data_IF_808877505242
#
_entry.id   IF_808877505242
#
_cell.length_a   1.000
_cell.length_b   1.000
_cell.length_c   1.000
_cell.angle_alpha   90.00
_cell.angle_beta   90.00
_cell.angle_gamma   90.00
#
_symmetry.space_group_name_H-M   'P 1'
#
loop_
_entity.id
_entity.type
_entity.pdbx_description
1 polymer ?
#
# COMPACT_ATOMS: atom_id res chain seq x y z
N UNK A 1 -4.50 -3.92 20.49
CA UNK A 1 -2.90 -3.62 20.41
C UNK A 1 -2.79 -2.62 19.11
N UNK A 2 -1.92 -1.29 19.99
CA UNK A 2 -2.44 -0.28 18.74
C UNK A 2 -0.33 -0.97 17.62
N UNK A 3 -0.96 -0.62 16.65
CA UNK A 3 0.02 -0.41 15.70
C UNK A 3 1.27 0.18 15.91
N UNK A 4 2.74 -0.57 15.82
CA UNK A 4 3.82 0.17 15.51
C UNK A 4 3.92 0.57 14.09
N UNK A 5 4.38 2.32 14.08
CA UNK A 5 4.78 3.09 13.14
C UNK A 5 5.65 3.77 13.14
N UNK A 6 6.91 3.69 11.96
CA UNK A 6 7.84 4.16 11.74
C UNK A 6 7.81 5.10 10.83
N UNK A 7 8.03 6.43 11.93
CA UNK A 7 7.97 8.28 10.72
C UNK A 7 9.26 8.24 10.88
N UNK A 8 10.21 8.63 9.62
CA UNK A 8 11.17 9.26 8.99
C UNK A 8 10.45 10.47 8.85
N UNK A 9 11.00 11.74 9.38
CA UNK A 9 11.00 12.86 8.40
C UNK A 9 12.05 13.65 9.33
N UNK A 10 12.84 14.81 8.38
CA UNK A 10 13.82 15.39 9.10
C UNK A 10 13.60 16.80 9.78
N UNK A 11 12.47 17.57 9.44
CA UNK A 11 12.05 18.66 9.58
C UNK A 11 11.67 18.54 11.48
N UNK A 12 11.71 18.64 12.48
CA UNK A 12 12.01 18.19 13.77
C UNK A 12 10.06 18.91 14.25
N UNK A 13 9.93 19.94 13.47
CA UNK A 13 8.93 20.40 14.06
C UNK A 13 7.50 19.35 13.19
N UNK A 14 7.51 19.03 12.25
CA UNK A 14 7.33 17.79 10.99
C UNK A 14 6.93 17.13 11.84
N UNK A 15 8.20 16.37 12.24
CA UNK A 15 8.09 15.23 13.16
C UNK A 15 7.58 15.04 14.50
N UNK A 16 8.11 15.80 15.22
CA UNK A 16 7.03 16.11 16.30
C UNK A 16 5.49 15.97 16.57
N UNK A 17 5.15 16.73 15.76
CA UNK A 17 3.44 17.06 15.19
C UNK A 17 2.86 15.87 14.67
N UNK A 18 3.16 15.04 13.98
CA UNK A 18 3.03 14.24 13.55
C UNK A 18 2.79 12.66 14.50
N UNK A 19 4.41 12.69 15.61
CA UNK A 19 4.19 12.13 16.25
C UNK A 19 2.65 12.16 17.62
N UNK A 20 2.76 13.30 17.93
CA UNK A 20 1.66 13.45 18.70
C UNK A 20 0.04 13.08 18.11
N UNK A 21 0.47 13.31 16.94
CA UNK A 21 -0.97 13.07 16.38
C UNK A 21 -1.36 11.76 16.37
N UNK A 22 -0.22 10.85 15.93
CA UNK A 22 -0.33 9.07 15.93
C UNK A 22 -0.71 8.57 17.23
N UNK A 23 0.34 8.92 18.06
CA UNK A 23 0.43 8.87 19.57
C UNK A 23 -1.13 8.94 19.96
N UNK A 24 -2.17 9.84 19.84
CA UNK A 24 -3.31 10.60 20.86
C UNK A 24 -4.28 8.62 20.02
N UNK A 25 -4.19 8.78 19.12
CA UNK A 25 -5.01 7.83 18.35
C UNK A 25 -4.56 6.09 18.77
N UNK A 26 -3.67 5.94 19.40
CA UNK A 26 -3.20 4.66 20.31
C UNK A 26 -2.32 4.28 19.06
N UNK A 27 -1.61 5.02 18.28
CA UNK A 27 -0.44 4.22 17.67
C UNK A 27 0.99 4.26 18.28
N UNK A 28 1.73 2.80 18.42
CA UNK A 28 3.51 3.27 18.84
C UNK A 28 4.22 3.55 18.28
N UNK A 29 4.74 5.10 18.02
CA UNK A 29 5.13 5.58 17.07
C UNK A 29 6.89 5.88 17.58
N UNK A 30 7.75 5.01 16.59
CA UNK A 30 8.89 5.44 17.18
C UNK A 30 9.43 6.25 15.38
N UNK A 31 9.87 7.64 15.80
CA UNK A 31 10.29 8.56 15.06
C UNK A 31 11.53 8.87 15.06
N UNK A 32 12.04 8.80 13.85
CA UNK A 32 13.91 8.88 13.25
C UNK A 32 13.72 10.47 12.36
N UNK A 33 15.36 11.09 12.78
CA UNK A 33 15.30 12.23 11.39
C UNK A 33 15.87 11.97 10.47
N UNK A 34 16.24 10.67 9.97
CA UNK A 34 17.18 10.29 8.86
C UNK A 34 16.54 9.36 8.85
N UNK A 35 16.54 8.54 7.22
CA UNK A 35 16.48 7.14 6.65
C UNK A 35 17.37 6.22 7.43
N UNK A 36 18.81 6.63 7.26
CA UNK A 36 19.93 5.75 8.25
C UNK A 36 19.96 4.96 9.51
N UNK A 37 19.05 6.24 10.65
CA UNK A 37 18.83 5.68 11.73
C UNK A 37 17.37 4.76 11.82
N UNK A 38 16.40 4.98 11.09
CA UNK A 38 15.44 4.28 10.87
C UNK A 38 15.64 2.84 10.33
N UNK A 39 16.58 2.76 9.66
CA UNK A 39 17.13 1.27 8.98
C UNK A 39 17.92 0.88 9.94
N UNK A 40 18.63 1.62 11.09
CA UNK A 40 19.38 0.97 12.48
C UNK A 40 17.99 0.07 13.16
N UNK A 41 16.82 1.19 13.37
CA UNK A 41 15.92 0.70 14.28
C UNK A 41 15.04 -0.58 13.46
N UNK A 42 15.34 -0.27 12.21
CA UNK A 42 14.24 -1.77 11.65
C UNK A 42 15.38 -3.07 11.82
N UNK A 43 16.24 -3.29 12.31
CA UNK A 43 17.27 -4.31 12.61
C UNK A 43 16.68 -5.40 13.70
N UNK A 44 16.23 -4.32 14.61
CA UNK A 44 15.75 -4.36 15.97
C UNK A 44 14.36 -4.54 16.49
N UNK A 45 13.59 -3.83 15.55
CA UNK A 45 12.40 -3.29 16.07
C UNK A 45 11.78 -3.82 15.04
N UNK A 46 10.21 -4.17 14.69
CA UNK A 46 9.22 -4.56 13.41
C UNK A 46 8.05 -3.53 13.27
N UNK A 47 7.99 -2.93 12.40
CA UNK A 47 6.58 -2.16 12.19
C UNK A 47 6.08 -2.46 11.25
N UNK A 48 4.64 -2.02 11.36
CA UNK A 48 3.68 -2.67 10.13
C UNK A 48 3.06 -1.65 9.77
N UNK A 49 3.51 -0.21 10.01
CA UNK A 49 3.66 0.84 8.83
C UNK A 49 4.76 1.62 9.06
N UNK A 50 4.77 2.15 7.89
CA UNK A 50 5.91 3.63 7.91
C UNK A 50 4.98 4.63 6.79
N UNK A 51 5.89 5.84 7.64
CA UNK A 51 5.25 7.29 7.29
C UNK A 51 7.10 7.95 6.90
N UNK A 52 7.03 7.90 5.68
CA UNK A 52 8.15 8.73 4.99
C UNK A 52 8.35 9.65 4.45
N UNK A 53 8.96 11.12 5.02
CA UNK A 53 9.22 11.87 3.81
C UNK A 53 9.93 11.68 2.84
N UNK A 54 9.76 11.88 1.94
CA UNK A 54 10.14 11.85 0.36
C UNK A 54 11.76 12.97 0.07
N UNK A 55 11.69 13.66 0.93
CA UNK A 55 12.98 15.06 1.10
C UNK A 55 13.36 14.80 2.01
N UNK A 56 14.33 13.91 2.38
CA UNK A 56 15.08 13.54 3.41
C UNK A 56 16.58 14.06 2.71
N UNK A 57 17.44 14.29 4.05
CA UNK A 57 18.95 14.21 3.77
C UNK A 57 19.99 13.00 3.81
N UNK A 58 20.72 13.05 2.94
CA UNK A 58 21.65 12.19 2.75
C UNK A 58 20.81 10.98 1.74
N UNK A 59 20.62 10.05 2.68
CA UNK A 59 19.34 9.15 1.60
C UNK A 59 17.59 9.18 1.50
N UNK A 60 17.54 9.48 0.58
CA UNK A 60 16.08 9.90 0.26
C UNK A 60 15.05 9.16 0.74
N UNK A 61 13.87 9.44 0.59
CA UNK A 61 12.51 8.82 1.05
C UNK A 61 12.23 7.49 0.22
N UNK A 62 12.48 8.08 -1.05
CA UNK A 62 12.39 7.10 -2.03
C UNK A 62 13.11 5.74 -2.31
N UNK A 63 14.75 6.15 -2.17
CA UNK A 63 15.53 4.75 -1.65
C UNK A 63 15.38 4.28 -0.07
N UNK A 64 15.18 4.98 0.71
CA UNK A 64 14.71 4.36 1.58
C UNK A 64 13.18 2.93 1.49
N UNK A 65 12.16 3.62 1.52
CA UNK A 65 10.89 2.67 0.75
C UNK A 65 11.15 1.55 -0.23
N UNK A 66 12.20 1.83 -1.22
CA UNK A 66 12.66 0.96 -1.88
C UNK A 66 13.64 -0.79 -1.22
N UNK A 67 14.35 -0.30 0.01
CA UNK A 67 15.07 -0.83 0.48
C UNK A 67 13.92 -1.41 1.87
N UNK A 68 13.60 -0.71 2.70
CA UNK A 68 11.74 -1.24 3.42
C UNK A 68 10.69 -2.70 2.73
N UNK A 69 10.74 -1.86 0.89
CA UNK A 69 10.25 -3.10 0.26
C UNK A 69 10.74 -3.82 0.10
N UNK A 70 11.78 -4.29 -0.26
CA UNK A 70 12.97 -5.11 -0.77
C UNK A 70 12.82 -6.01 1.01
N UNK A 71 13.13 -6.20 1.87
CA UNK A 71 13.20 -6.60 3.03
C UNK A 71 11.89 -7.02 3.64
N UNK A 72 10.79 -5.77 4.25
CA UNK A 72 9.47 -5.80 4.27
C UNK A 72 8.27 -5.40 3.27
N UNK A 73 7.88 -6.48 2.68
CA UNK A 73 7.15 -6.59 1.56
C UNK A 73 5.69 -6.23 2.03
N UNK A 74 5.18 -6.72 3.05
CA UNK A 74 4.24 -6.52 3.67
C UNK A 74 4.06 -5.35 4.84
N UNK A 75 4.99 -4.59 5.20
CA UNK A 75 5.14 -3.21 5.60
C UNK A 75 4.32 -2.03 5.26
N UNK A 76 3.27 -1.50 5.34
CA UNK A 76 2.12 -0.86 4.78
C UNK A 76 3.08 0.64 4.53
N UNK A 77 3.26 1.71 3.31
CA UNK A 77 4.34 2.33 3.96
C UNK A 77 3.50 3.87 2.82
N UNK A 78 3.38 4.84 3.69
CA UNK A 78 3.03 6.28 3.15
C UNK A 78 4.10 7.09 2.77
N UNK A 79 3.88 7.97 1.66
CA UNK A 79 4.61 8.78 1.04
C UNK A 79 4.71 10.13 1.99
N UNK A 80 5.57 11.12 2.48
CA UNK A 80 4.65 12.67 2.50
C UNK A 80 5.62 13.27 1.50
N UNK A 81 5.26 13.92 0.34
CA UNK A 81 5.56 14.59 -0.48
C UNK A 81 4.94 15.66 -0.45
N UNK A 82 5.90 17.09 -1.10
CA UNK A 82 5.94 17.93 -0.94
C UNK A 82 4.66 18.48 -2.45
N UNK A 83 3.91 19.47 -2.79
CA UNK A 83 2.79 19.33 -3.46
C UNK A 83 3.30 19.93 -5.00
N UNK A 84 4.43 20.14 -5.33
CA UNK A 84 5.04 20.46 -6.80
C UNK A 84 5.44 19.81 -7.64
N UNK A 85 5.44 18.48 -7.69
CA UNK A 85 6.37 17.42 -8.48
C UNK A 85 5.17 16.30 -8.32
N UNK A 86 4.70 16.45 -9.62
CA UNK A 86 3.91 15.00 -9.77
C UNK A 86 4.75 14.09 -10.62
N UNK A 87 6.30 14.39 -10.69
CA UNK A 87 7.32 13.34 -11.34
C UNK A 87 7.76 12.78 -9.94
N UNK A 88 8.03 13.40 -8.77
CA UNK A 88 8.39 12.45 -7.92
C UNK A 88 6.94 11.50 -7.33
N UNK A 89 5.82 12.16 -7.72
CA UNK A 89 4.82 11.07 -6.75
C UNK A 89 4.70 10.07 -7.75
N UNK A 90 4.86 10.16 -9.52
CA UNK A 90 4.75 9.05 -10.45
C UNK A 90 6.15 7.68 -9.69
N UNK A 91 7.06 8.41 -9.14
CA UNK A 91 8.62 7.26 -9.48
C UNK A 91 8.36 7.04 -8.18
N UNK A 92 8.00 7.45 -7.07
CA UNK A 92 7.35 6.78 -5.83
C UNK A 92 6.29 5.74 -5.92
N UNK A 93 5.69 6.52 -6.96
CA UNK A 93 4.27 4.99 -6.67
C UNK A 93 4.82 3.92 -7.70
N UNK A 94 6.00 4.03 -8.49
CA UNK A 94 6.03 2.98 -8.91
C UNK A 94 7.03 1.59 -8.04
N UNK A 95 8.07 2.36 -7.23
CA UNK A 95 8.50 2.11 -6.06
C UNK A 95 7.78 1.66 -5.12
N UNK A 96 6.67 1.34 -4.70
CA UNK A 96 5.75 0.42 -4.05
C UNK A 96 5.29 0.77 -2.63
N UNK A 97 4.95 2.65 -3.02
CA UNK A 97 4.37 2.95 -1.63
C UNK A 97 2.75 2.51 -1.74
N UNK A 98 2.04 1.92 -0.71
CA UNK A 98 0.81 2.02 -0.55
C UNK A 98 -0.21 3.38 -0.69
N UNK A 99 0.00 4.60 -0.30
CA UNK A 99 -0.53 5.75 -0.13
C UNK A 99 0.81 7.16 -0.49
N UNK A 100 -0.07 8.26 -0.61
CA UNK A 100 0.88 9.36 -0.64
C UNK A 100 0.07 10.49 0.14
N UNK A 101 0.65 11.35 1.07
CA UNK A 101 0.16 12.38 0.86
C UNK A 101 0.83 13.90 0.99
N UNK A 102 0.31 15.14 0.55
CA UNK A 102 0.98 16.40 0.00
C UNK A 102 0.94 16.78 0.89
N UNK A 103 2.28 17.87 1.78
CA UNK A 103 2.33 18.38 2.64
C UNK A 103 1.94 19.84 2.07
N UNK A 104 1.80 21.11 2.37
CA UNK A 104 1.02 21.26 3.79
C UNK A 104 -0.67 19.83 4.07
N UNK A 105 -0.29 19.01 5.54
CA UNK A 105 -1.83 18.58 5.29
C UNK A 105 -2.40 18.16 6.81
N UNK A 106 -3.63 18.24 6.75
CA UNK A 106 -4.34 18.15 7.78
C UNK A 106 -3.84 16.81 8.63
N UNK A 107 -3.45 16.39 9.93
CA UNK A 107 -3.07 15.39 10.48
C UNK A 107 -4.22 14.35 10.37
N UNK A 108 -5.39 15.36 10.66
CA UNK A 108 -6.93 14.29 10.29
C UNK A 108 -6.42 13.40 8.91
N UNK A 109 -6.17 13.98 8.18
CA UNK A 109 -5.93 13.02 6.57
C UNK A 109 -5.08 11.62 6.70
N UNK A 110 -4.14 12.27 7.36
CA UNK A 110 -2.91 11.01 7.79
C UNK A 110 -3.24 9.48 8.24
N UNK A 111 -4.35 10.42 9.37
CA UNK A 111 -5.02 9.31 10.55
C UNK A 111 -6.05 8.32 9.46
N UNK A 112 -6.78 9.09 8.90
CA UNK A 112 -7.69 8.49 7.91
C UNK A 112 -6.98 7.32 6.99
N UNK A 113 -5.75 8.01 6.52
CA UNK A 113 -4.66 6.84 5.75
C UNK A 113 -4.41 5.67 6.34
N UNK A 114 -4.18 6.07 7.38
CA UNK A 114 -3.52 4.90 8.18
C UNK A 114 -4.39 4.13 9.23
N UNK A 115 -5.67 4.90 9.22
CA UNK A 115 -6.68 3.89 9.66
C UNK A 115 -6.47 2.86 8.54
N UNK A 116 -6.93 3.32 7.29
CA UNK A 116 -7.48 2.96 6.07
C UNK A 116 -6.44 1.93 5.94
N UNK A 117 -5.61 1.37 5.80
CA UNK A 117 -4.14 0.71 5.12
C UNK A 117 -4.01 -0.13 7.00
N UNK A 118 -4.20 0.08 8.07
CA UNK A 118 -4.51 -0.67 9.01
C UNK A 118 -5.54 -1.69 9.07
N UNK A 119 -6.59 -1.12 8.54
CA UNK A 119 -8.06 -2.16 8.08
C UNK A 119 -7.77 -3.50 7.72
N UNK A 120 -6.59 -3.57 6.22
CA UNK A 120 -6.28 -4.03 5.72
C UNK A 120 -5.40 -4.99 6.32
N UNK A 121 -4.27 -4.72 7.13
CA UNK A 121 -3.25 -5.29 8.58
C UNK A 121 -4.26 -6.26 9.07
N UNK A 122 -5.42 -5.95 9.61
CA UNK A 122 -6.62 -6.83 10.55
C UNK A 122 -6.52 -8.10 9.86
N UNK A 123 -6.49 -9.27 10.37
CA UNK A 123 -6.59 -10.82 9.63
C UNK A 123 -7.92 -10.72 10.19
N UNK A 124 -8.97 -11.02 9.46
CA UNK A 124 -10.42 -11.52 9.50
C UNK A 124 -10.57 -13.03 10.11
N UNK A 125 -10.11 -13.04 11.32
CA UNK A 125 -10.64 -14.74 12.04
C UNK A 125 -11.79 -14.96 12.30
N UNK A 126 -13.14 -14.56 10.99
CA UNK A 126 -14.10 -14.92 11.24
C UNK A 126 -15.07 -15.51 10.38
N UNK A 127 -14.23 -16.03 9.29
CA UNK A 127 -14.09 -16.82 7.84
C UNK A 127 -14.09 -18.15 7.94
N UNK A 128 -14.77 -19.17 7.99
CA UNK A 128 -14.75 -20.78 7.72
C UNK A 128 -13.71 -21.04 7.01
N UNK A 129 -14.28 -19.88 5.90
CA UNK A 129 -13.17 -20.20 4.49
C UNK A 129 -12.00 -19.15 4.03
N UNK A 130 -10.57 -19.96 4.45
CA UNK A 130 -9.50 -18.94 4.64
C UNK A 130 -8.81 -18.48 3.30
N UNK A 131 -9.38 -19.67 2.36
CA UNK A 131 -8.35 -19.58 0.79
C UNK A 131 -9.83 -18.90 0.16
N UNK A 132 -9.18 -18.37 -1.18
CA UNK A 132 -10.05 -18.10 -2.20
C UNK A 132 -9.49 -18.66 -3.59
N UNK A 133 -9.79 -19.58 -4.07
CA UNK A 133 -9.31 -20.16 -5.04
C UNK A 133 -10.02 -20.05 -6.55
N UNK A 134 -9.39 -19.87 -7.52
CA UNK A 134 -9.72 -19.59 -8.63
C UNK A 134 -8.55 -19.99 -9.50
N UNK A 135 -9.00 -21.35 -10.36
CA UNK A 135 -7.82 -22.21 -10.85
C UNK A 135 -6.88 -21.86 -10.22
N UNK A 136 -5.20 -21.41 -11.56
CA UNK A 136 -4.16 -20.55 -10.57
C UNK A 136 -3.92 -20.10 -9.43
N UNK A 137 -4.87 -19.12 -9.18
CA UNK A 137 -4.99 -18.16 -8.64
C UNK A 137 -5.43 -18.75 -7.11
N UNK A 138 -4.24 -18.45 -6.25
CA UNK A 138 -4.99 -18.62 -4.60
C UNK A 138 -4.74 -17.60 -3.70
N UNK A 139 -5.67 -17.38 -3.06
CA UNK A 139 -5.48 -16.12 -1.79
C UNK A 139 -5.52 -16.88 -0.76
N UNK A 140 -4.78 -16.67 0.15
CA UNK A 140 -4.66 -17.48 1.64
C UNK A 140 -5.14 -16.17 2.31
N UNK A 141 -6.17 -15.65 2.97
CA UNK A 141 -6.69 -14.62 3.82
C UNK A 141 -5.95 -14.33 5.15
N UNK A 142 -5.66 -15.60 5.82
CA UNK A 142 -4.72 -15.53 6.68
C UNK A 142 -3.55 -15.15 6.90
N UNK A 143 -2.70 -15.02 6.06
CA UNK A 143 -1.36 -15.02 5.83
C UNK A 143 -0.71 -14.03 4.89
N UNK A 144 -2.46 -13.47 3.95
CA UNK A 144 -2.35 -12.63 3.14
C UNK A 144 -1.53 -12.79 2.00
N UNK A 145 -1.14 -14.12 1.98
CA UNK A 145 -0.70 -14.20 0.22
C UNK A 145 -0.92 -14.51 -1.15
N UNK A 146 -0.53 -14.52 -1.62
CA UNK A 146 -0.97 -14.57 -2.92
C UNK A 146 -0.18 -15.81 -3.65
N UNK A 147 -1.04 -16.58 -4.46
CA UNK A 147 0.10 -17.56 -5.44
C UNK A 147 -0.83 -18.04 -6.54
N UNK A 148 0.24 -17.84 -7.69
CA UNK A 148 -0.24 -17.81 -9.38
C UNK A 148 0.62 -19.63 -9.15
N UNK A 149 -0.13 -20.17 -9.71
CA UNK A 149 0.42 -21.43 -10.33
C UNK A 149 1.43 -22.49 -8.47
N UNK A 150 0.83 -22.05 -7.45
CA UNK A 150 1.63 -22.43 -6.50
C UNK A 150 2.78 -21.49 -6.05
N UNK A 151 3.48 -21.04 -6.78
CA UNK A 151 4.35 -19.77 -6.17
C UNK A 151 3.72 -18.46 -5.62
N UNK A 152 4.26 -18.41 -4.57
CA UNK A 152 3.81 -17.65 -3.56
C UNK A 152 4.49 -15.85 -4.58
N UNK A 153 3.72 -14.77 -4.89
CA UNK A 153 3.61 -13.60 -5.34
C UNK A 153 3.93 -12.71 -4.18
N UNK A 154 4.65 -12.18 -4.14
CA UNK A 154 4.97 -11.03 -2.72
C UNK A 154 4.29 -9.49 -3.40
N UNK A 155 2.81 -9.31 -2.63
CA UNK A 155 2.31 -8.17 -2.67
C UNK A 155 2.43 -7.36 -1.52
N UNK A 156 2.13 -5.98 -1.83
CA UNK A 156 2.20 -5.28 -0.61
C UNK A 156 0.59 -5.06 -0.29
N UNK A 157 0.10 -4.68 0.75
CA UNK A 157 -0.94 -4.34 1.52
C UNK A 157 -1.95 -3.89 0.45
N UNK A 158 -1.44 -3.10 -0.24
CA UNK A 158 -2.69 -2.42 -1.15
C UNK A 158 -3.05 -3.16 -2.65
N UNK A 159 -1.49 -4.07 -3.22
CA UNK A 159 -1.73 -4.82 -4.15
C UNK A 159 -2.46 -5.95 -3.39
N UNK A 160 -2.69 -6.48 -2.59
CA UNK A 160 -2.96 -7.56 -2.08
C UNK A 160 -5.01 -7.61 -1.85
N UNK A 161 -5.06 -6.09 -1.19
CA UNK A 161 -6.20 -5.75 -1.32
C UNK A 161 -6.91 -5.92 -2.66
N UNK A 162 -6.60 -4.75 -3.54
CA UNK A 162 -7.06 -4.34 -4.72
C UNK A 162 -6.91 -5.86 -5.55
N UNK A 163 -6.15 -7.06 -5.51
CA UNK A 163 -6.41 -8.57 -6.40
C UNK A 163 -7.40 -8.84 -5.69
N UNK A 164 -7.52 -9.38 -4.32
CA UNK A 164 -8.58 -10.08 -3.54
C UNK A 164 -9.65 -9.46 -4.53
N UNK A 165 -10.04 -8.21 -3.60
CA UNK A 165 -11.57 -7.57 -4.46
C UNK A 165 -11.72 -7.72 -6.28
N UNK A 166 -10.92 -7.93 -6.97
CA UNK A 166 -11.20 -7.71 -8.00
C UNK A 166 -11.11 -9.68 -8.33
N UNK A 167 -10.74 -11.14 -7.27
CA UNK A 167 -10.63 -12.18 -7.48
C UNK A 167 -12.16 -12.48 -7.05
N UNK A 168 -12.56 -11.63 -6.20
CA UNK A 168 -14.01 -11.81 -5.39
C UNK A 168 -15.22 -11.72 -6.48
N UNK A 169 -14.48 -11.10 -7.56
CA UNK A 169 -15.52 -10.74 -8.57
C UNK A 169 -15.08 -10.79 -9.88
N UNK A 170 -14.72 -12.08 -10.05
CA UNK A 170 -13.86 -12.30 -11.36
C UNK A 170 -15.20 -12.04 -12.46
N UNK A 171 -14.56 -12.15 -13.51
CA UNK A 171 -16.05 -12.15 -14.51
C UNK A 171 -16.70 -10.59 -14.77
N UNK A 172 -16.29 -9.77 -14.03
CA UNK A 172 -17.07 -8.75 -14.00
C UNK A 172 -16.38 -7.37 -13.58
N UNK A 173 -17.11 -6.50 -14.24
CA UNK A 173 -16.53 -4.90 -14.25
C UNK A 173 -16.86 -4.23 -12.93
N UNK A 174 -15.34 -4.00 -12.22
CA UNK A 174 -15.16 -3.32 -11.60
C UNK A 174 -15.08 -2.23 -11.88
N UNK A 175 -15.41 -1.36 -11.36
CA UNK A 175 -15.23 0.30 -11.23
C UNK A 175 -14.14 1.06 -10.79
N UNK A 176 -13.19 2.35 -10.92
CA UNK A 176 -12.26 2.70 -10.10
C UNK A 176 -12.52 3.01 -8.86
N UNK A 177 -13.79 3.82 -9.19
CA UNK A 177 -14.61 4.52 -7.37
C UNK A 177 -14.30 3.10 -6.50
N UNK A 178 -15.15 2.22 -6.85
CA UNK A 178 -15.51 0.97 -6.13
C UNK A 178 -14.05 0.48 -5.58
N UNK A 179 -12.95 0.01 -6.14
CA UNK A 179 -11.54 -0.04 -6.02
C UNK A 179 -11.56 0.52 -4.83
N UNK A 180 -11.38 2.11 -5.19
CA UNK A 180 -11.12 2.93 -4.34
C UNK A 180 -11.87 3.16 -2.93
N UNK A 181 -13.04 2.69 -3.00
CA UNK A 181 -13.75 2.52 -1.74
C UNK A 181 -13.83 1.28 -1.02
N UNK A 182 -13.21 0.56 -1.58
CA UNK A 182 -13.04 -0.89 -1.06
C UNK A 182 -11.63 -1.15 -0.38
N UNK A 183 -10.88 -0.69 -1.12
CA UNK A 183 -9.27 -0.81 -0.54
C UNK A 183 -9.02 0.44 0.23
N UNK A 184 -9.07 1.63 0.42
CA UNK A 184 -9.06 3.15 1.00
C UNK A 184 -10.01 3.33 1.62
N UNK A 185 -11.46 3.36 1.49
CA UNK A 185 -12.16 3.84 2.16
C UNK A 185 -13.00 4.68 1.85
N UNK A 186 -14.40 5.29 2.12
CA UNK A 186 -15.57 6.23 1.70
C UNK A 186 -14.66 7.22 1.70
N UNK A 187 -14.15 7.64 2.62
CA UNK A 187 -14.16 9.27 3.04
C UNK A 187 -12.94 9.72 2.22
N UNK A 188 -12.30 8.92 0.93
CA UNK A 188 -11.11 9.39 0.60
C UNK A 188 -11.37 9.87 -0.90
N UNK A 189 -10.95 11.08 -1.06
CA UNK A 189 -11.04 12.28 -1.77
C UNK A 189 -9.60 11.98 -2.60
N UNK A 190 -9.85 10.65 -3.20
CA UNK A 190 -8.62 10.37 -4.35
C UNK A 190 -8.26 10.07 -5.29
N UNK A 191 -7.20 10.44 -5.90
CA UNK A 191 -7.49 10.37 -7.43
C UNK A 191 -6.88 9.20 -8.00
N UNK A 192 -8.37 8.58 -8.66
CA UNK A 192 -8.31 7.33 -9.27
C UNK A 192 -6.85 6.99 -9.89
N UNK A 193 -5.77 7.37 -10.36
CA UNK A 193 -4.40 7.05 -10.77
C UNK A 193 -3.60 5.81 -10.16
N UNK A 194 -3.74 6.34 -8.82
CA UNK A 194 -3.17 5.22 -7.33
C UNK A 194 -3.73 3.59 -8.01
N UNK A 195 -4.88 3.84 -8.40
CA UNK A 195 -5.63 2.49 -8.91
C UNK A 195 -4.85 1.86 -10.17
N UNK A 196 -4.75 3.12 -11.13
CA UNK A 196 -4.03 2.30 -12.27
C UNK A 196 -2.69 2.53 -12.22
N UNK A 197 -1.50 2.77 -11.31
CA UNK A 197 -0.57 2.20 -11.15
C UNK A 197 -0.27 1.14 -10.35
N UNK A 198 -1.40 0.52 -9.22
CA UNK A 198 -1.20 -0.76 -8.75
C UNK A 198 -1.87 -1.75 -9.95
N UNK A 199 -2.47 -1.56 -10.44
CA UNK A 199 -2.65 -2.21 -11.16
C UNK A 199 -1.80 -2.40 -12.66
N UNK A 200 -1.53 -1.60 -12.74
CA UNK A 200 0.26 -1.86 -13.90
C UNK A 200 1.35 -2.85 -13.25
N UNK A 201 1.43 -2.09 -11.73
CA UNK A 201 2.40 -3.48 -10.72
C UNK A 201 2.25 -4.64 -10.90
N UNK A 202 0.64 -4.90 -10.33
CA UNK A 202 -0.24 -6.16 -10.51
C UNK A 202 0.47 -6.85 -11.85
N UNK A 203 0.02 -6.54 -12.73
CA UNK A 203 -0.08 -7.30 -14.31
C UNK A 203 1.39 -7.68 -14.67
N UNK A 204 2.67 -6.88 -13.64
CA UNK A 204 4.17 -6.83 -14.03
C UNK A 204 4.34 -8.27 -13.08
N UNK A 205 4.01 -8.21 -12.07
CA UNK A 205 3.88 -9.80 -10.98
C UNK A 205 3.21 -11.10 -11.32
N UNK A 206 1.95 -10.93 -12.29
CA UNK A 206 0.86 -11.74 -12.73
C UNK A 206 0.75 -12.49 -14.06
N UNK A 207 1.15 -11.38 -15.04
CA UNK A 207 0.84 -11.69 -16.59
C UNK A 207 2.20 -11.82 -16.90
N UNK A 208 1.85 -12.79 -18.25
CA UNK A 208 3.26 -13.22 -19.28
C UNK A 208 3.65 -12.38 -19.66
N UNK A 209 2.45 -11.12 -20.18
CA UNK A 209 3.17 -10.15 -20.91
C UNK A 209 1.90 -9.07 -20.23
N UNK A 210 2.69 -7.90 -19.61
CA UNK A 210 1.60 -6.79 -18.95
C UNK A 210 1.10 -6.37 -19.92
N UNK A 211 1.67 -5.66 -20.90
CA UNK A 211 1.01 -4.57 -21.79
C UNK A 211 -0.15 -5.54 -22.70
N UNK A 212 -0.13 -6.96 -22.39
CA UNK A 212 -1.39 -7.54 -23.14
C UNK A 212 -1.91 -8.36 -22.36
N UNK A 213 -2.68 -7.80 -21.33
CA UNK A 213 -2.60 -8.88 -19.63
C UNK A 213 -3.51 -10.04 -20.17
N UNK A 214 -3.56 -11.17 -20.27
CA UNK A 214 -4.56 -12.70 -20.11
C UNK A 214 -6.18 -12.32 -18.69
N UNK A 215 -5.87 -12.12 -17.87
CA UNK A 215 -6.63 -12.21 -16.65
C UNK A 215 -6.92 -10.36 -16.37
N UNK A 216 -5.67 -9.87 -15.90
CA UNK A 216 -6.69 -8.52 -15.55
C UNK A 216 -6.08 -7.06 -16.47
N UNK A 217 -7.93 -7.50 -16.76
CA UNK A 217 -7.93 -6.36 -17.96
C UNK A 217 -8.42 -5.05 -18.37
N UNK A 218 -8.53 -4.21 -18.63
CA UNK A 218 -8.97 -2.54 -18.59
C UNK A 218 -9.87 -2.34 -19.42
N UNK A 219 -11.51 -1.96 -19.21
CA UNK A 219 -12.36 -2.00 -19.77
C UNK A 219 -12.22 -0.01 -19.72
N UNK A 220 -12.01 0.60 -21.19
CA UNK A 220 -11.81 1.90 -21.14
C UNK A 220 -12.79 2.45 -20.99
N UNK A 221 -12.71 3.89 -20.09
CA UNK A 221 -13.45 4.99 -19.51
C UNK A 221 -14.49 4.07 -18.23
N UNK A 222 -14.33 2.57 -18.07
CA UNK A 222 -14.94 2.40 -16.98
C UNK A 222 -14.53 1.75 -15.93
N UNK A 223 -13.50 0.70 -15.55
CA UNK A 223 -12.60 0.19 -14.42
C UNK A 223 -11.89 -1.27 -15.33
N UNK A 224 -11.82 -2.39 -14.83
CA UNK A 224 -11.28 -2.94 -14.67
C UNK A 224 -11.76 -4.32 -14.51
N UNK A 225 -11.41 -5.40 -15.27
CA UNK A 225 -12.46 -6.72 -15.06
C UNK A 225 -10.89 -8.19 -14.73
N UNK A 226 -11.08 -8.87 -13.92
CA UNK A 226 -9.93 -9.49 -13.63
C UNK A 226 -10.81 -11.50 -14.89
N UNK A 227 -10.18 -11.69 -15.38
CA UNK A 227 -11.16 -12.35 -16.49
C UNK A 227 -10.26 -14.10 -16.09
N UNK A 228 -11.12 -14.95 -16.02
CA UNK A 228 -10.65 -16.39 -15.78
C UNK A 228 -11.33 -17.31 -16.35
N UNK A 229 -11.25 -18.07 -17.31
CA UNK A 229 -12.18 -19.15 -18.10
C UNK A 229 -11.53 -20.27 -17.66
N UNK A 230 -12.47 -20.83 -16.90
CA UNK A 230 -12.42 -22.55 -17.10
C UNK A 230 -11.90 -23.68 -17.78
#
# INVERSE_FOLDING_TARGET
MGYRVLLVEDEAAIRKFVKINLEKEGYLVSDFPSAEEALEACRTQSFEIAVLDIMLEKMDGVTLLKILREVYPHMAIIMLTAKSEDIDKINAFESGADDYLSKPFNPKELILRIKSISRRLITDNKREENEIVLGKFRIDLNLKDFYVDGNLIELTPTEFGIIKYLIENANTLVKRKDIVKTVWGYDYLMDTKLVDVNISRLRKKIEKDPSNPEHLKTIWGEGFTFEYKE
#
